data_IF_607182804913
#
_entry.id   IF_607182804913
#
_cell.length_a   1.000
_cell.length_b   1.000
_cell.length_c   1.000
_cell.angle_alpha   90.00
_cell.angle_beta   90.00
_cell.angle_gamma   90.00
#
_symmetry.space_group_name_H-M   'P 1'
#
loop_
_entity.id
_entity.type
_entity.pdbx_description
1 polymer ?
#
# COMPACT_ATOMS: atom_id res chain seq x y z
N UNK A 1 -3.45 14.75 -1.10
CA UNK A 1 -4.66 14.12 -1.72
C UNK A 1 -4.78 12.90 -1.21
N UNK A 2 -3.95 12.19 -1.08
CA UNK A 2 -4.28 10.61 -0.80
C UNK A 2 -5.16 10.65 0.77
N UNK A 3 -4.71 11.76 1.57
CA UNK A 3 -5.60 11.45 2.52
C UNK A 3 -6.68 12.31 2.89
N UNK A 4 -6.84 12.94 2.13
CA UNK A 4 -8.68 13.61 1.57
C UNK A 4 -9.54 12.41 0.81
N UNK A 5 -9.01 11.41 0.00
CA UNK A 5 -9.47 11.09 -1.17
C UNK A 5 -9.81 9.54 0.42
N UNK A 6 -9.11 9.16 1.56
CA UNK A 6 -9.54 8.19 2.63
C UNK A 6 -10.60 8.62 3.72
N UNK A 7 -10.33 9.87 3.57
CA UNK A 7 -11.48 10.91 4.43
C UNK A 7 -13.02 10.77 3.37
N UNK A 8 -13.26 10.84 2.20
CA UNK A 8 -14.17 10.78 1.42
C UNK A 8 -14.85 9.71 1.19
N UNK A 9 -13.49 8.27 1.62
CA UNK A 9 -14.29 6.84 1.05
C UNK A 9 -14.98 6.49 3.07
N UNK A 10 -14.03 7.10 3.74
CA UNK A 10 -14.92 6.98 4.97
C UNK A 10 -16.11 7.48 5.23
N UNK A 11 -16.02 8.68 4.89
CA UNK A 11 -17.72 9.44 5.09
C UNK A 11 -18.78 9.00 4.04
N UNK A 12 -18.23 7.78 2.93
CA UNK A 12 -18.98 6.79 2.32
C UNK A 12 -19.30 5.45 3.25
N UNK A 13 -18.96 5.21 4.12
CA UNK A 13 -18.87 4.18 5.38
C UNK A 13 -17.84 3.38 5.02
N UNK A 14 -17.26 3.19 4.52
CA UNK A 14 -15.75 2.37 3.65
C UNK A 14 -14.91 1.86 4.34
N UNK A 15 -14.60 0.77 4.37
CA UNK A 15 -13.48 0.24 5.14
C UNK A 15 -12.13 0.47 4.48
N UNK A 16 -11.47 1.26 5.04
CA UNK A 16 -10.22 1.80 4.28
C UNK A 16 -8.70 1.05 4.73
N UNK A 17 -7.99 0.98 3.79
CA UNK A 17 -6.74 0.29 4.24
C UNK A 17 -5.90 1.41 3.44
N UNK A 18 -5.33 2.39 4.06
CA UNK A 18 -4.62 3.52 4.15
C UNK A 18 -2.49 3.16 4.11
N UNK A 19 -2.17 2.97 3.09
CA UNK A 19 -0.79 2.47 3.03
C UNK A 19 0.28 3.22 2.86
N UNK A 20 1.78 3.49 3.46
CA UNK A 20 2.28 3.95 2.57
C UNK A 20 3.93 3.13 3.11
N UNK A 21 4.85 3.17 2.59
CA UNK A 21 6.74 2.70 2.83
C UNK A 21 6.74 3.31 4.03
N UNK A 22 6.72 4.78 4.52
CA UNK A 22 7.33 5.54 5.37
C UNK A 22 6.59 5.45 6.81
N UNK A 23 7.18 4.95 7.86
CA UNK A 23 6.55 4.92 9.05
C UNK A 23 6.25 6.34 9.47
N UNK A 24 7.04 7.18 9.62
CA UNK A 24 6.81 8.64 9.73
C UNK A 24 5.49 9.29 9.24
N UNK A 25 5.25 8.80 7.94
CA UNK A 25 4.38 9.51 7.08
C UNK A 25 2.93 8.93 7.55
N UNK A 26 2.87 7.46 7.89
CA UNK A 26 2.42 6.80 8.37
C UNK A 26 1.49 7.51 9.66
N UNK A 27 2.40 7.69 10.52
CA UNK A 27 1.98 8.11 11.69
C UNK A 27 1.56 9.83 11.74
N UNK A 28 1.69 10.37 10.98
CA UNK A 28 1.42 11.89 10.19
C UNK A 28 0.09 11.88 9.53
N UNK A 29 -0.22 11.17 8.58
CA UNK A 29 -1.71 10.88 7.82
C UNK A 29 -2.77 10.58 9.07
N UNK A 30 -2.51 9.31 9.93
CA UNK A 30 -2.90 8.97 10.79
C UNK A 30 -3.35 10.26 11.96
N UNK A 31 -3.02 10.89 12.12
CA UNK A 31 -3.05 12.03 13.03
C UNK A 31 -3.64 12.93 12.08
N UNK A 32 -3.92 13.37 11.18
CA UNK A 32 -4.70 13.82 9.98
C UNK A 32 -6.01 13.65 9.55
N UNK A 33 -5.93 12.19 9.76
CA UNK A 33 -7.39 11.84 9.38
C UNK A 33 -8.67 11.78 10.73
N UNK A 34 -9.72 11.76 10.82
CA UNK A 34 -10.69 11.14 11.77
C UNK A 34 -10.58 10.00 12.69
N UNK A 35 -10.69 9.51 13.75
CA UNK A 35 -10.58 8.57 14.05
C UNK A 35 -11.57 7.70 13.84
N UNK A 36 -11.31 6.54 13.39
CA UNK A 36 -12.66 5.40 12.89
C UNK A 36 -12.13 4.10 12.86
N UNK A 37 -12.63 3.15 13.85
CA UNK A 37 -13.15 1.83 13.56
C UNK A 37 -12.86 1.50 11.98
N UNK A 38 -13.19 1.93 10.84
CA UNK A 38 -13.21 1.34 9.52
C UNK A 38 -11.78 2.01 8.85
N UNK A 39 -10.96 2.86 9.81
CA UNK A 39 -9.87 3.17 9.01
C UNK A 39 -8.37 2.67 9.71
N UNK A 40 -7.41 2.07 8.82
CA UNK A 40 -6.26 1.51 9.50
C UNK A 40 -5.60 2.23 8.38
N UNK A 41 -4.52 2.97 9.06
CA UNK A 41 -3.39 3.67 8.51
C UNK A 41 -2.18 2.68 8.89
N UNK A 42 -1.37 2.57 8.15
CA UNK A 42 0.19 1.41 8.45
C UNK A 42 1.05 1.50 7.51
N UNK A 43 2.44 1.21 7.94
CA UNK A 43 3.33 1.39 6.42
C UNK A 43 3.41 -0.38 6.42
N UNK A 44 3.60 -0.33 5.21
CA UNK A 44 3.66 -1.57 4.29
C UNK A 44 4.42 -3.30 5.58
N UNK A 45 5.57 -3.18 5.92
CA UNK A 45 6.29 -3.98 6.72
C UNK A 45 5.73 -3.98 7.86
N UNK A 46 4.89 -3.03 8.90
CA UNK A 46 4.13 -2.88 9.77
C UNK A 46 3.16 -3.97 9.62
N UNK A 47 1.99 -3.56 8.41
CA UNK A 47 0.87 -4.48 7.98
C UNK A 47 1.33 -5.88 8.10
N UNK A 48 2.48 -6.19 7.79
CA UNK A 48 3.35 -7.29 7.50
C UNK A 48 3.44 -8.40 8.95
N UNK A 49 3.89 -7.18 9.62
CA UNK A 49 4.41 -8.06 11.02
C UNK A 49 3.03 -8.30 12.10
N UNK A 50 2.07 -7.84 11.53
CA UNK A 50 0.53 -8.05 12.75
C UNK A 50 0.40 -9.27 12.68
N UNK A 51 0.52 -10.28 11.21
CA UNK A 51 0.36 -11.02 11.00
C UNK A 51 1.43 -12.76 10.77
N UNK A 52 2.63 -11.91 10.79
CA UNK A 52 4.00 -12.67 10.56
C UNK A 52 4.86 -12.57 11.95
N UNK A 53 4.66 -13.84 12.72
CA UNK A 53 6.15 -13.15 13.54
C UNK A 53 6.96 -13.37 13.40
N UNK A 54 8.24 -12.14 13.83
CA UNK A 54 9.58 -11.84 12.78
C UNK A 54 10.39 -12.88 13.89
N UNK A 55 10.99 -13.17 12.59
CA UNK A 55 12.60 -13.90 12.74
C UNK A 55 13.73 -13.54 13.10
N UNK A 56 13.97 -13.12 14.41
CA UNK A 56 14.75 -12.43 14.84
C UNK A 56 16.27 -12.54 14.72
N UNK A 57 16.70 -13.77 14.05
CA UNK A 57 17.89 -14.28 13.94
C UNK A 57 18.22 -14.55 12.02
N UNK A 58 16.65 -14.42 11.58
CA UNK A 58 16.90 -13.95 10.11
C UNK A 58 17.06 -12.72 9.94
N UNK A 59 16.03 -11.99 10.36
CA UNK A 59 16.75 -10.53 10.03
C UNK A 59 17.69 -9.82 10.85
N UNK A 60 18.32 -10.49 11.92
CA UNK A 60 19.19 -9.86 12.06
C UNK A 60 20.55 -10.09 10.84
N UNK A 61 21.08 -11.60 10.65
CA UNK A 61 21.86 -11.77 8.84
C UNK A 61 21.59 -11.29 7.83
N UNK A 62 20.52 -10.71 7.39
CA UNK A 62 20.48 -9.68 6.45
C UNK A 62 18.76 -8.76 6.50
N UNK A 63 18.98 -7.65 7.16
CA UNK A 63 17.84 -6.92 7.98
C UNK A 63 16.87 -6.46 6.23
N UNK A 64 18.02 -6.48 5.19
CA UNK A 64 17.47 -5.42 3.82
C UNK A 64 16.77 -6.81 3.20
N UNK A 65 17.30 -7.57 3.37
CA UNK A 65 16.36 -8.86 2.67
C UNK A 65 15.29 -9.27 3.13
N UNK A 66 15.32 -9.73 4.18
CA UNK A 66 14.46 -10.41 5.43
C UNK A 66 13.06 -9.31 5.14
N UNK A 67 13.17 -8.08 4.73
CA UNK A 67 12.29 -6.57 4.54
C UNK A 67 11.57 -6.71 3.11
N UNK A 68 12.59 -7.16 2.42
CA UNK A 68 12.36 -7.06 0.86
C UNK A 68 12.06 -8.28 0.37
N UNK A 69 11.94 -9.28 0.84
CA UNK A 69 11.95 -10.93 -0.05
C UNK A 69 11.26 -11.50 1.44
N UNK A 70 11.79 -11.85 2.56
CA UNK A 70 11.52 -13.26 3.37
C UNK A 70 9.90 -12.40 3.76
N UNK A 71 9.87 -11.01 4.73
CA UNK A 71 8.58 -11.28 5.37
C UNK A 71 7.55 -10.66 4.15
N UNK A 72 7.39 -10.71 3.03
CA UNK A 72 6.57 -9.91 2.27
C UNK A 72 5.84 -11.43 1.92
N UNK A 73 6.95 -12.64 1.56
CA UNK A 73 6.80 -13.65 0.51
C UNK A 73 6.02 -14.30 2.01
N UNK A 74 6.31 -14.58 3.34
CA UNK A 74 5.56 -15.02 4.40
C UNK A 74 4.31 -14.83 4.66
N UNK A 75 4.35 -13.28 3.90
CA UNK A 75 2.96 -12.69 4.51
C UNK A 75 2.06 -13.25 3.44
N UNK A 76 2.26 -13.18 2.22
CA UNK A 76 1.50 -13.81 0.88
C UNK A 76 1.27 -15.33 1.08
N UNK A 77 1.76 -15.75 1.03
CA UNK A 77 1.63 -17.22 1.99
C UNK A 77 0.52 -17.42 3.11
N UNK A 78 1.05 -16.61 4.15
CA UNK A 78 0.10 -16.38 5.18
C UNK A 78 -1.36 -16.04 4.67
N UNK A 79 -1.58 -15.49 3.88
CA UNK A 79 -2.99 -14.19 3.95
C UNK A 79 -3.77 -15.35 2.35
N UNK A 80 -2.57 -15.85 1.49
CA UNK A 80 -3.59 -16.54 0.44
C UNK A 80 -4.22 -17.50 1.12
N UNK A 81 -3.51 -18.57 1.78
CA UNK A 81 -3.76 -20.15 2.77
C UNK A 81 -5.30 -19.66 3.54
N UNK A 82 -4.86 -18.00 4.14
CA UNK A 82 -5.83 -18.26 5.28
C UNK A 82 -7.59 -17.82 4.25
N UNK A 83 -7.15 -16.85 2.99
CA UNK A 83 -8.45 -16.71 2.13
C UNK A 83 -9.21 -17.76 1.42
N UNK A 84 -8.02 -18.72 1.06
CA UNK A 84 -8.29 -20.34 0.93
C UNK A 84 -8.98 -21.36 1.59
N UNK A 85 -8.61 -20.92 3.01
CA UNK A 85 -9.19 -22.42 4.07
C UNK A 85 -10.33 -21.67 4.80
N UNK A 86 -10.34 -20.39 5.46
CA UNK A 86 -11.07 -20.10 6.59
C UNK A 86 -11.97 -18.83 5.95
N UNK A 87 -13.35 -19.14 6.32
CA UNK A 87 -14.67 -18.17 5.58
C UNK A 87 -14.74 -17.42 6.44
N UNK A 88 -14.04 -16.85 7.41
CA UNK A 88 -14.01 -15.86 8.12
C UNK A 88 -12.99 -14.81 7.88
N UNK A 89 -12.30 -15.25 6.88
CA UNK A 89 -11.09 -14.35 6.39
C UNK A 89 -11.60 -13.28 5.57
N UNK A 90 -12.77 -13.39 4.60
CA UNK A 90 -13.33 -11.79 4.06
C UNK A 90 -13.39 -10.73 5.35
N UNK A 91 -13.66 -11.09 6.61
CA UNK A 91 -13.27 -9.78 7.57
C UNK A 91 -12.74 -9.05 7.51
N UNK A 92 -11.28 -9.74 7.12
CA UNK A 92 -9.85 -9.19 6.97
C UNK A 92 -9.83 -8.19 5.61
N UNK A 93 -10.94 -8.48 5.20
CA UNK A 93 -10.75 -7.38 3.38
C UNK A 93 -11.10 -6.24 3.83
N UNK A 94 -10.92 -5.28 3.18
CA UNK A 94 -11.03 -3.82 3.64
C UNK A 94 -11.92 -3.23 1.60
N UNK A 95 -12.22 -2.26 1.91
CA UNK A 95 -13.23 -2.19 0.89
C UNK A 95 -12.89 -1.06 -0.18
N UNK A 96 -11.86 -0.32 0.35
CA UNK A 96 -10.75 0.46 -0.12
C UNK A 96 -9.41 0.51 -0.31
N UNK A 97 -8.28 0.15 -1.03
CA UNK A 97 -6.94 0.60 -0.44
C UNK A 97 -6.05 1.61 -1.57
N UNK A 98 -5.77 2.04 -0.38
CA UNK A 98 -5.26 3.54 -0.99
C UNK A 98 -3.68 3.26 -0.49
N UNK A 99 -2.14 3.92 -1.62
CA UNK A 99 -1.05 3.41 -1.82
C UNK A 99 -0.61 5.22 -1.85
N UNK A 100 0.10 5.35 -0.53
CA UNK A 100 0.73 6.11 -0.85
C UNK A 100 2.26 6.31 -0.69
N UNK A 101 3.03 6.78 -1.11
CA UNK A 101 4.58 7.18 -1.88
C UNK A 101 4.66 5.89 -2.83
N UNK A 102 3.48 5.34 -3.59
CA UNK A 102 3.31 4.09 -4.55
C UNK A 102 4.77 3.51 -4.91
N UNK A 103 5.42 4.51 -5.27
CA UNK A 103 6.46 4.12 -5.83
C UNK A 103 7.52 3.22 -5.32
N UNK A 104 7.84 3.48 -4.00
CA UNK A 104 7.79 2.97 -2.64
C UNK A 104 7.33 1.08 -2.21
N UNK A 105 5.84 1.08 -2.76
CA UNK A 105 5.30 0.20 -2.43
C UNK A 105 4.84 -0.74 -3.48
N UNK A 106 4.98 -0.61 -4.64
CA UNK A 106 4.81 -0.58 -5.91
C UNK A 106 6.01 -1.79 -6.14
N UNK A 107 5.36 -3.00 -5.55
CA UNK A 107 6.62 -4.76 -6.15
C UNK A 107 5.43 -5.71 -5.90
N UNK A 108 5.84 -6.58 -7.22
CA UNK A 108 4.91 -7.36 -7.33
C UNK A 108 4.44 -8.44 -5.96
N UNK A 109 5.39 -8.85 -4.98
CA UNK A 109 4.76 -9.80 -4.13
C UNK A 109 3.87 -8.76 -2.97
N UNK A 110 4.36 -7.60 -2.89
CA UNK A 110 3.38 -6.68 -2.09
C UNK A 110 1.85 -6.40 -2.73
N UNK A 111 1.71 -6.48 -4.31
CA UNK A 111 0.23 -6.24 -4.59
C UNK A 111 -0.05 -7.91 -4.87
N UNK A 112 0.47 -8.86 -5.31
CA UNK A 112 -0.58 -9.85 -4.63
C UNK A 112 -1.10 -10.52 -3.00
N UNK A 113 0.05 -9.86 -3.07
CA UNK A 113 -0.66 -9.95 -1.02
C UNK A 113 -1.70 -8.64 -0.79
N UNK A 114 -1.80 -6.89 -1.24
CA UNK A 114 -2.89 -6.60 -1.08
C UNK A 114 -4.06 -6.74 -1.86
N UNK A 115 -4.13 -7.60 -3.05
CA UNK A 115 -4.93 -8.37 -4.01
C UNK A 115 -5.78 -8.85 -2.93
N UNK A 116 -5.22 -9.95 -2.25
CA UNK A 116 -5.82 -11.04 -1.06
C UNK A 116 -6.68 -10.50 0.15
N UNK A 117 -6.59 -8.78 -0.08
CA UNK A 117 -6.68 -8.26 1.43
C UNK A 117 -7.87 -6.97 0.83
N UNK A 118 -7.93 -6.70 -0.58
CA UNK A 118 -9.12 -6.05 -1.05
C UNK A 118 -10.14 -6.76 -1.22
N UNK A 119 -11.19 -6.48 -1.41
CA UNK A 119 -12.84 -6.66 -1.62
C UNK A 119 -12.72 -6.38 -3.03
N UNK A 120 -13.10 -7.68 -4.09
CA UNK A 120 -12.83 -7.76 -5.70
C UNK A 120 -11.19 -7.91 -5.81
N UNK A 121 -10.30 -7.98 -5.08
CA UNK A 121 -9.27 -7.72 -5.46
C UNK A 121 -8.52 -6.82 -6.35
N UNK A 122 -7.48 -6.28 -6.73
CA UNK A 122 -6.81 -5.40 -7.40
C UNK A 122 -7.97 -5.22 -8.64
N UNK A 123 -8.50 -5.94 -9.44
CA UNK A 123 -9.50 -5.98 -10.22
C UNK A 123 -10.34 -5.70 -10.41
N UNK A 124 -11.53 -5.84 -9.44
CA UNK A 124 -12.66 -5.84 -9.10
C UNK A 124 -13.04 -4.43 -7.59
N UNK A 125 -12.01 -4.60 -7.20
CA UNK A 125 -11.75 -3.94 -5.97
C UNK A 125 -11.38 -2.56 -6.34
N UNK A 126 -11.69 -0.93 -5.35
CA UNK A 126 -11.67 0.28 -5.46
C UNK A 126 -10.09 0.54 -4.54
N UNK A 127 -9.08 0.28 -5.95
CA UNK A 127 -7.88 1.34 -5.10
C UNK A 127 -7.41 2.45 -5.78
N UNK A 128 -6.78 3.10 -4.83
CA UNK A 128 -5.95 4.49 -5.58
C UNK A 128 -4.37 4.34 -5.68
N UNK A 129 -3.55 4.65 -6.08
CA UNK A 129 -2.25 4.88 -5.91
C UNK A 129 -1.80 6.55 -5.97
N UNK A 130 -1.28 7.12 -5.28
CA UNK A 130 -0.84 8.58 -5.24
C UNK A 130 1.23 8.38 -5.76
N UNK A 131 1.64 8.70 -6.32
CA UNK A 131 2.82 8.16 -6.81
C UNK A 131 3.61 9.41 -7.28
N UNK A 132 5.22 9.24 -7.58
CA UNK A 132 6.14 10.50 -8.27
C UNK A 132 6.57 9.92 -9.35
N UNK A 133 6.50 10.13 -10.79
CA UNK A 133 6.56 9.54 -11.61
C UNK A 133 8.57 9.41 -11.94
N UNK A 134 8.90 10.45 -11.55
CA UNK A 134 10.42 10.71 -11.47
C UNK A 134 11.18 10.05 -10.22
N UNK A 135 10.62 9.57 -9.66
CA UNK A 135 10.99 8.73 -8.23
C UNK A 135 11.60 7.14 -8.74
N UNK A 136 11.81 6.76 -8.37
CA UNK A 136 12.29 4.64 -8.52
C UNK A 136 12.50 4.13 -9.79
N UNK A 137 12.24 5.26 -10.91
CA UNK A 137 12.64 4.71 -12.43
C UNK A 137 12.67 4.02 -12.96
N UNK A 138 14.21 3.51 -12.57
CA UNK A 138 15.27 2.83 -12.66
C UNK A 138 15.01 1.49 -11.41
N UNK A 139 14.25 0.92 -10.86
CA UNK A 139 13.99 0.04 -9.97
C UNK A 139 13.56 -1.00 -11.08
N UNK A 140 13.49 -1.75 -11.15
CA UNK A 140 12.96 -2.83 -12.25
C UNK A 140 11.73 -3.89 -10.81
N UNK A 141 11.97 -3.72 -9.90
CA UNK A 141 10.47 -4.23 -9.03
C UNK A 141 9.34 -3.32 -9.24
N UNK A 142 9.98 -2.31 -8.85
CA UNK A 142 8.36 -0.52 -9.66
C UNK A 142 8.60 -0.83 -10.87
N UNK A 143 9.17 -1.44 -12.13
CA UNK A 143 8.45 -1.32 -13.00
C UNK A 143 7.71 -2.77 -13.15
N UNK A 144 8.24 -3.59 -12.75
CA UNK A 144 7.18 -5.03 -13.00
C UNK A 144 5.50 -4.77 -12.33
N UNK A 145 5.85 -4.15 -10.63
CA UNK A 145 4.72 -4.23 -10.30
C UNK A 145 3.80 -2.74 -10.87
N UNK A 146 4.05 -1.61 -11.40
CA UNK A 146 3.65 -0.77 -12.65
C UNK A 146 2.75 -1.57 -13.64
N UNK A 147 3.31 -2.80 -14.36
CA UNK A 147 3.18 -3.24 -15.01
C UNK A 147 1.87 -4.50 -14.52
N UNK A 148 1.68 -5.10 -13.29
CA UNK A 148 0.55 -5.28 -12.80
C UNK A 148 -0.25 -4.42 -12.75
N UNK A 149 -0.30 -3.34 -12.42
CA UNK A 149 -1.08 -2.84 -11.93
C UNK A 149 -1.65 -2.05 -13.27
N UNK A 150 -1.39 -1.91 -14.64
CA UNK A 150 -1.67 -1.35 -15.68
C UNK A 150 -2.28 -2.80 -16.07
N UNK A 151 -2.52 -3.55 -16.00
CA UNK A 151 -3.14 -4.94 -16.57
C UNK A 151 -4.49 -4.70 -15.75
N UNK A 152 -4.99 -4.07 -14.98
CA UNK A 152 -6.03 -4.03 -14.36
C UNK A 152 -6.70 -3.01 -15.03
N UNK A 153 -8.45 -2.76 -14.85
CA UNK A 153 -8.90 -1.45 -15.46
C UNK A 153 -8.54 -0.54 -14.48
N UNK A 154 -8.19 0.80 -14.49
CA UNK A 154 -7.60 1.88 -14.34
C UNK A 154 -7.87 3.25 -14.69
N UNK A 155 -8.16 4.25 -13.95
CA UNK A 155 -7.53 5.60 -15.00
C UNK A 155 -6.99 6.38 -13.68
N UNK A 156 -6.22 7.29 -15.07
CA UNK A 156 -4.51 7.91 -14.74
C UNK A 156 -4.95 9.03 -14.54
N UNK A 157 -4.62 9.79 -13.67
CA UNK A 157 -4.61 11.76 -13.54
C UNK A 157 -3.55 12.04 -13.57
N UNK A 158 -2.95 12.98 -14.28
CA UNK A 158 -1.39 13.61 -13.72
C UNK A 158 -1.64 15.33 -13.34
N UNK A 159 -1.20 15.41 -12.27
CA UNK A 159 -1.25 16.65 -11.47
C UNK A 159 -0.43 17.47 -11.99
N UNK A 160 -0.71 18.75 -12.63
CA UNK A 160 0.84 19.69 -13.50
C UNK A 160 0.86 20.55 -12.65
N UNK A 161 0.17 21.19 -11.65
CA UNK A 161 0.62 22.31 -11.01
C UNK A 161 1.40 22.22 -9.92
N UNK A 162 2.76 22.19 -9.36
CA UNK A 162 3.10 21.77 -8.51
C UNK A 162 3.16 23.01 -6.91
N UNK A 163 1.92 22.39 -6.00
CA UNK A 163 1.84 23.80 -5.08
C UNK A 163 2.92 23.42 -3.66
N UNK A 164 3.78 22.76 -3.80
CA UNK A 164 4.96 22.73 -3.42
C UNK A 164 6.19 23.33 -2.86
N UNK A 165 6.40 23.72 -3.71
CA UNK A 165 8.04 24.66 -4.11
C UNK A 165 7.47 25.84 -4.80
N UNK A 166 8.80 26.37 -4.85
CA UNK A 166 8.37 28.05 -5.35
C UNK A 166 8.63 27.96 -6.64
N UNK A 167 8.27 28.60 -7.55
CA UNK A 167 8.54 28.84 -9.28
C UNK A 167 9.65 28.81 -9.38
N UNK A 168 10.56 29.39 -8.49
CA UNK A 168 12.06 28.89 -8.58
C UNK A 168 12.77 27.73 -8.47
N UNK A 169 11.87 26.91 -7.96
CA UNK A 169 12.46 25.58 -7.70
C UNK A 169 12.35 24.59 -8.58
N UNK A 170 10.56 24.87 -8.64
CA UNK A 170 10.15 24.15 -9.97
C UNK A 170 10.10 23.85 -11.31
N UNK A 171 11.53 24.84 -11.72
CA UNK A 171 11.59 25.14 -13.16
C UNK A 171 13.19 24.26 -13.77
N UNK A 172 13.55 23.24 -12.26
CA UNK A 172 14.88 22.71 -13.32
C UNK A 172 13.90 21.37 -13.23
#
# INVERSE_FOLDING_TARGET
LAAEYARRQLEQGDRVLYLTYNKNLAHHVMRSLPESGQLKVVNIHALFGEYISVDVEELKKDPQNYFAQVLPERFYDYISDKMATDPEAEKMQYDVLIMDEGQDILKPLYLYSLDCLLKGGLNLGRWAVFYDEKQNIYNPEYQEGMDILRSYPHTKFRLFVNCRNTVQIGTY
#
